data_IF_693472030676
#
_entry.id   IF_693472030676
#
_cell.length_a   1.000
_cell.length_b   1.000
_cell.length_c   1.000
_cell.angle_alpha   90.00
_cell.angle_beta   90.00
_cell.angle_gamma   90.00
#
_symmetry.space_group_name_H-M   'P 1'
#
loop_
_entity.id
_entity.type
_entity.pdbx_description
1 polymer ?
#
# COMPACT_ATOMS: atom_id res chain seq x y z
N UNK A 1 -3.33 7.78 -17.48
CA UNK A 1 -4.16 8.59 -16.19
C UNK A 1 -3.64 8.02 -15.16
N UNK A 2 -3.46 9.16 -14.78
CA UNK A 2 -2.81 9.20 -12.89
C UNK A 2 -4.11 10.25 -11.91
N UNK A 3 -4.32 9.95 -10.87
CA UNK A 3 -4.78 11.09 -9.92
C UNK A 3 -4.13 10.92 -8.23
N UNK A 4 -3.96 12.36 -8.09
CA UNK A 4 -3.61 12.30 -6.89
C UNK A 4 -4.86 13.10 -5.98
N UNK A 5 -4.46 12.69 -4.71
CA UNK A 5 -5.97 13.50 -3.83
C UNK A 5 -4.41 13.67 -2.47
N UNK A 6 -4.80 14.73 -1.88
CA UNK A 6 -4.66 14.94 -1.01
C UNK A 6 -5.17 16.08 0.32
N UNK A 7 -5.45 15.71 1.65
CA UNK A 7 -5.60 16.46 2.55
C UNK A 7 -4.52 17.08 3.54
N UNK A 8 -5.48 18.78 3.57
CA UNK A 8 -4.43 19.65 4.17
C UNK A 8 -4.47 18.99 5.54
N UNK A 9 -3.64 19.86 6.32
CA UNK A 9 -3.97 19.25 7.60
C UNK A 9 -4.92 20.33 8.38
N UNK A 10 -6.16 20.02 9.04
CA UNK A 10 -6.67 20.91 9.93
C UNK A 10 -6.62 20.48 11.15
N UNK A 11 -5.80 21.26 12.06
CA UNK A 11 -5.36 20.81 13.76
C UNK A 11 -6.93 20.86 14.38
N UNK A 12 -8.13 21.21 14.22
CA UNK A 12 -9.39 21.14 14.82
C UNK A 12 -10.04 20.14 14.95
N UNK A 13 -9.84 18.65 14.10
CA UNK A 13 -10.56 17.60 14.11
C UNK A 13 -10.18 16.91 15.18
N UNK A 14 -10.05 16.95 16.24
CA UNK A 14 -9.94 16.36 17.82
C UNK A 14 -10.60 16.90 18.64
N UNK A 15 -12.00 15.99 18.49
CA UNK A 15 -12.82 16.09 18.84
C UNK A 15 -13.29 14.33 19.23
N UNK A 16 -13.73 13.85 20.23
CA UNK A 16 -13.91 12.61 20.87
C UNK A 16 -15.08 12.55 20.93
N UNK A 17 -16.25 11.58 20.19
CA UNK A 17 -17.50 11.16 20.35
C UNK A 17 -17.29 9.59 20.11
N UNK A 18 -17.67 9.20 21.07
CA UNK A 18 -18.06 7.64 21.65
C UNK A 18 -19.67 7.40 21.40
N UNK A 19 -19.74 6.52 20.66
CA UNK A 19 -20.82 6.26 20.48
C UNK A 19 -20.85 4.65 20.68
N UNK A 20 -21.33 3.69 22.13
CA UNK A 20 -21.52 2.59 21.91
C UNK A 20 -22.75 1.82 21.35
N UNK A 21 -22.85 0.87 20.53
CA UNK A 21 -23.47 0.11 19.50
C UNK A 21 -23.70 -1.62 19.95
N UNK A 22 -25.24 -1.66 20.63
CA UNK A 22 -25.33 -2.67 21.49
C UNK A 22 -25.24 -4.01 20.17
N UNK A 23 -24.47 -4.85 20.41
CA UNK A 23 -24.93 -6.18 19.68
C UNK A 23 -25.62 -7.03 19.58
N UNK A 24 -26.95 -7.33 19.06
CA UNK A 24 -28.08 -8.34 18.97
C UNK A 24 -27.29 -9.72 18.26
N UNK A 25 -27.14 -11.02 19.02
CA UNK A 25 -27.47 -12.14 18.54
C UNK A 25 -28.50 -12.78 18.10
N UNK A 26 -28.78 -13.30 17.08
CA UNK A 26 -29.68 -14.18 16.36
C UNK A 26 -29.05 -15.74 16.10
N UNK A 27 -29.22 -16.36 16.95
CA UNK A 27 -29.07 -18.00 16.79
C UNK A 27 -29.79 -18.35 15.40
N UNK A 28 -29.31 -19.11 14.18
CA UNK A 28 -30.21 -20.02 13.86
C UNK A 28 -29.85 -21.24 13.62
N UNK A 29 -30.77 -22.48 13.15
CA UNK A 29 -30.79 -24.23 13.44
C UNK A 29 -30.03 -24.62 12.76
N UNK A 30 -29.15 -26.00 12.57
CA UNK A 30 -28.54 -26.68 11.97
C UNK A 30 -29.71 -27.54 10.79
N UNK A 31 -29.18 -27.93 9.65
CA UNK A 31 -29.91 -28.37 8.67
C UNK A 31 -28.27 -29.35 7.66
N UNK A 32 -29.03 -30.98 8.24
CA UNK A 32 -27.82 -31.95 7.48
C UNK A 32 -28.43 -32.11 6.24
N UNK A 33 -27.48 -32.38 5.55
CA UNK A 33 -27.57 -32.31 3.55
C UNK A 33 -26.47 -32.84 3.07
N UNK A 34 -26.33 -34.16 3.03
CA UNK A 34 -25.21 -34.78 2.18
C UNK A 34 -24.33 -34.31 1.43
N UNK A 35 -23.13 -35.20 1.52
CA UNK A 35 -21.86 -35.51 1.05
C UNK A 35 -22.19 -35.29 -0.38
N UNK A 36 -21.50 -34.60 -1.54
CA UNK A 36 -20.47 -33.86 -2.65
C UNK A 36 -19.68 -33.59 -2.12
N UNK A 37 -18.69 -34.41 -2.49
CA UNK A 37 -17.25 -34.17 -2.19
C UNK A 37 -16.85 -33.72 -3.81
N UNK A 38 -16.91 -32.78 -4.27
CA UNK A 38 -16.44 -31.95 -5.15
C UNK A 38 -14.87 -31.22 -4.51
N UNK A 39 -14.32 -31.74 -5.11
CA UNK A 39 -12.80 -30.84 -4.68
C UNK A 39 -13.09 -29.39 -5.38
N UNK A 40 -13.15 -28.68 -4.07
CA UNK A 40 -13.16 -27.47 -3.98
C UNK A 40 -11.62 -27.50 -4.23
N UNK A 41 -10.97 -26.76 -5.12
CA UNK A 41 -9.86 -25.52 -5.64
C UNK A 41 -10.16 -24.64 -4.80
N UNK A 42 -8.94 -24.69 -3.80
CA UNK A 42 -9.47 -23.47 -2.18
C UNK A 42 -9.29 -22.57 -3.30
N UNK A 43 -9.74 -21.77 -4.28
CA UNK A 43 -9.72 -20.27 -4.67
C UNK A 43 -9.57 -19.17 -3.72
N UNK A 44 -8.18 -18.82 -3.69
CA UNK A 44 -8.26 -17.71 -2.74
C UNK A 44 -9.48 -16.49 -2.91
N UNK A 45 -10.31 -16.73 -2.39
CA UNK A 45 -11.56 -15.52 -2.19
C UNK A 45 -10.35 -13.95 -2.39
N UNK A 46 -10.86 -13.32 -3.56
CA UNK A 46 -10.42 -11.64 -3.31
C UNK A 46 -10.79 -11.35 -2.08
N UNK A 47 -10.48 -10.00 -1.54
CA UNK A 47 -10.72 -9.40 -0.67
C UNK A 47 -11.85 -8.37 -1.01
N UNK A 48 -12.37 -7.93 -0.58
CA UNK A 48 -13.36 -6.26 -0.76
C UNK A 48 -12.42 -5.45 -0.19
N UNK A 49 -10.87 -4.95 -1.01
CA UNK A 49 -10.22 -3.66 -0.47
C UNK A 49 -11.17 -2.77 0.45
N UNK A 50 -12.36 -2.09 0.41
CA UNK A 50 -13.11 -1.55 1.03
C UNK A 50 -13.14 -2.11 2.32
N UNK A 51 -13.43 -3.19 2.64
CA UNK A 51 -13.90 -3.56 3.69
C UNK A 51 -12.62 -4.43 4.75
N UNK A 52 -11.43 -4.32 3.42
CA UNK A 52 -10.38 -4.36 4.40
C UNK A 52 -9.56 -3.13 5.08
N UNK A 53 -9.44 -2.16 4.49
CA UNK A 53 -9.24 -0.81 4.78
C UNK A 53 -10.28 0.12 5.85
N UNK A 54 -11.57 -0.67 5.89
CA UNK A 54 -12.88 0.18 7.44
C UNK A 54 -12.20 -1.18 8.12
N UNK A 55 -12.13 -1.96 8.34
CA UNK A 55 -11.78 -2.73 9.61
C UNK A 55 -10.02 -2.44 10.03
N UNK A 56 -9.37 -1.54 9.02
CA UNK A 56 -7.95 -1.19 10.21
C UNK A 56 -8.09 -0.07 10.17
N UNK A 57 -8.01 0.34 11.11
CA UNK A 57 -7.84 1.95 11.48
C UNK A 57 -6.15 2.67 11.12
N UNK A 58 -5.45 1.85 10.80
CA UNK A 58 -4.17 2.63 10.53
C UNK A 58 -3.22 1.37 9.90
N UNK A 59 -3.30 1.13 8.97
CA UNK A 59 -2.34 0.61 8.34
C UNK A 59 -1.13 1.17 7.54
N UNK A 60 -0.99 2.33 7.92
CA UNK A 60 -0.36 3.02 7.61
C UNK A 60 0.28 3.66 5.98
N UNK A 61 0.90 3.10 5.63
CA UNK A 61 1.37 3.29 4.02
C UNK A 61 0.64 1.98 3.38
N UNK A 62 0.15 1.85 2.10
CA UNK A 62 -0.40 1.21 1.46
C UNK A 62 0.11 0.89 -0.12
N UNK A 63 0.26 -0.16 -0.69
CA UNK A 63 0.41 -0.08 -2.41
C UNK A 63 -0.41 -1.29 -2.62
N UNK A 64 -0.91 -0.86 -3.64
CA UNK A 64 -1.75 -2.25 -4.84
C UNK A 64 -1.54 -1.83 -5.77
N UNK A 65 -1.00 -2.93 -6.63
CA UNK A 65 -0.74 -3.29 -7.60
C UNK A 65 -1.46 -4.52 -8.62
N UNK A 66 -2.30 -4.55 -9.70
CA UNK A 66 -2.92 -5.67 -10.57
C UNK A 66 -3.18 -4.71 -11.88
N UNK A 67 -4.17 -5.87 -12.41
CA UNK A 67 -4.70 -5.59 -13.85
C UNK A 67 -6.14 -5.23 -13.36
N UNK A 68 -6.59 -4.36 -14.49
CA UNK A 68 -7.92 -3.76 -14.26
C UNK A 68 -8.98 -4.88 -14.65
N UNK A 69 -10.06 -4.95 -14.71
CA UNK A 69 -11.14 -6.21 -14.63
C UNK A 69 -11.00 -6.00 -16.32
N UNK A 70 -11.13 -4.77 -17.52
CA UNK A 70 -11.33 -5.49 -18.73
C UNK A 70 -9.79 -5.67 -18.99
N UNK A 71 -9.09 -5.81 -18.51
CA UNK A 71 -7.46 -6.12 -18.88
C UNK A 71 -6.74 -5.47 -19.85
N UNK A 72 -6.94 -4.19 -20.03
CA UNK A 72 -6.31 -2.56 -20.84
C UNK A 72 -5.63 -2.39 -19.84
N UNK A 73 -5.22 -2.11 -18.88
CA UNK A 73 -4.44 -1.37 -17.75
C UNK A 73 -3.36 -2.21 -16.76
N UNK A 74 -2.64 -1.86 -16.61
CA UNK A 74 -2.01 -1.78 -14.94
C UNK A 74 -2.03 -1.20 -14.36
N UNK A 75 -2.69 -1.31 -13.08
CA UNK A 75 -3.04 -0.67 -12.38
C UNK A 75 -2.20 -0.24 -10.96
N UNK A 76 -1.68 0.76 -10.33
CA UNK A 76 -0.86 1.04 -8.99
C UNK A 76 -1.68 1.83 -8.08
N UNK A 77 -1.60 1.43 -7.16
CA UNK A 77 -2.21 2.77 -5.74
C UNK A 77 -0.79 3.09 -4.76
N UNK A 78 -1.06 4.02 -4.37
CA UNK A 78 -0.20 4.30 -2.86
C UNK A 78 -0.74 5.67 -2.13
N UNK A 79 -0.87 4.82 -0.74
CA UNK A 79 -1.51 5.75 0.41
C UNK A 79 -0.58 6.03 1.42
N UNK A 80 -0.57 7.35 1.69
CA UNK A 80 -0.35 7.64 3.10
C UNK A 80 -1.40 8.39 4.43
N UNK A 81 -0.86 7.20 5.51
CA UNK A 81 -1.89 7.81 6.78
C UNK A 81 -0.57 8.31 7.40
N UNK A 82 -0.80 9.43 8.56
CA UNK A 82 -0.22 9.94 9.74
C UNK A 82 -1.20 10.05 11.00
N UNK A 83 -0.27 9.95 12.04
CA UNK A 83 -0.90 10.08 13.49
C UNK A 83 -0.56 11.49 14.30
N UNK A 84 1.29 12.16 13.50
CA UNK A 84 1.34 12.94 14.38
C UNK A 84 1.31 13.92 13.24
N UNK A 85 2.20 15.29 13.83
CA UNK A 85 1.55 16.61 13.51
C UNK A 85 2.68 16.27 11.68
N UNK A 86 4.11 15.89 12.13
CA UNK A 86 5.04 15.83 11.19
C UNK A 86 4.41 15.00 10.07
N UNK A 87 4.32 13.72 10.37
CA UNK A 87 3.68 12.42 9.50
C UNK A 87 2.27 13.26 8.38
N UNK A 88 1.87 13.76 8.95
CA UNK A 88 0.48 14.28 8.38
C UNK A 88 0.86 15.78 7.71
N UNK A 89 1.95 16.11 7.87
CA UNK A 89 2.20 17.68 7.05
C UNK A 89 3.14 17.06 6.08
N UNK A 90 2.15 16.14 4.94
CA UNK A 90 2.93 15.68 3.31
C UNK A 90 1.26 16.00 2.34
N UNK A 91 2.10 16.52 1.56
CA UNK A 91 1.22 16.20 0.31
C UNK A 91 1.85 15.81 -1.28
N UNK A 92 1.17 15.09 -1.95
CA UNK A 92 2.14 14.31 -3.24
C UNK A 92 2.01 15.67 -4.46
N UNK A 93 3.13 15.69 -4.71
CA UNK A 93 2.95 16.76 -5.76
C UNK A 93 3.76 15.71 -7.08
N UNK A 94 3.26 15.91 -8.27
CA UNK A 94 3.94 15.44 -9.44
C UNK A 94 5.04 15.75 -9.94
N UNK A 95 5.85 14.85 -10.11
CA UNK A 95 7.29 14.95 -10.88
C UNK A 95 7.91 14.11 -11.92
N UNK A 96 7.67 14.42 -13.36
CA UNK A 96 7.60 14.10 -14.08
C UNK A 96 6.40 12.85 -14.39
N UNK A 97 6.84 11.79 -14.82
CA UNK A 97 6.17 10.63 -14.79
C UNK A 97 5.81 9.83 -13.42
N UNK A 98 6.42 10.47 -12.37
CA UNK A 98 6.06 10.07 -10.83
C UNK A 98 5.44 11.03 -10.08
N UNK A 99 5.56 10.83 -8.75
CA UNK A 99 5.40 11.61 -8.04
C UNK A 99 6.68 12.03 -6.84
N UNK A 100 6.20 12.88 -6.05
CA UNK A 100 6.98 13.32 -4.55
C UNK A 100 6.26 13.65 -3.66
N UNK A 101 7.08 13.50 -2.60
CA UNK A 101 6.14 14.31 -1.48
C UNK A 101 6.54 15.36 -1.09
N UNK A 102 5.85 16.49 -0.48
CA UNK A 102 6.27 17.86 0.03
C UNK A 102 5.71 18.03 1.15
N UNK A 103 6.65 19.19 2.07
CA UNK A 103 5.76 19.33 3.30
C UNK A 103 4.68 20.54 2.85
N UNK A 104 3.47 19.94 3.14
CA UNK A 104 1.93 21.16 3.11
C UNK A 104 2.17 22.47 4.30
N UNK A 105 3.11 22.88 5.04
CA UNK A 105 3.51 23.25 5.89
C UNK A 105 4.96 23.84 5.97
N UNK A 106 5.39 24.04 5.17
CA UNK A 106 6.88 24.01 5.22
C UNK A 106 7.97 24.35 6.95
N UNK A 107 6.99 25.21 7.38
CA UNK A 107 7.23 26.02 8.28
C UNK A 107 7.05 24.72 9.50
N UNK A 108 6.58 23.81 9.62
CA UNK A 108 6.23 22.31 10.66
C UNK A 108 6.96 21.66 10.34
N UNK A 109 8.07 21.14 9.32
CA UNK A 109 8.64 20.18 8.72
C UNK A 109 9.72 19.92 9.69
N UNK A 110 9.62 18.84 10.41
CA UNK A 110 10.56 18.09 11.25
C UNK A 110 11.20 17.06 10.73
N UNK A 111 12.29 16.76 10.37
CA UNK A 111 13.07 15.39 10.51
C UNK A 111 12.64 15.18 8.49
N UNK A 112 13.28 16.04 7.85
CA UNK A 112 12.96 16.11 6.10
C UNK A 112 13.25 14.70 5.72
N UNK A 113 14.36 13.70 6.18
CA UNK A 113 14.64 12.58 5.64
C UNK A 113 13.83 11.98 5.66
N UNK A 114 12.94 11.72 6.71
CA UNK A 114 11.64 10.54 7.11
C UNK A 114 10.17 11.20 6.05
N UNK A 115 10.70 12.31 5.44
CA UNK A 115 9.44 13.33 4.93
C UNK A 115 9.57 13.01 3.44
N UNK A 116 10.31 13.55 2.70
CA UNK A 116 10.70 14.40 1.53
C UNK A 116 11.28 13.30 0.91
N UNK A 117 10.97 12.04 0.45
CA UNK A 117 11.07 11.30 -1.11
C UNK A 117 10.19 11.50 -2.36
N UNK A 118 10.62 10.48 -3.22
CA UNK A 118 9.75 10.24 -4.33
C UNK A 118 9.00 8.97 -4.46
N UNK A 119 8.12 8.91 -3.82
CA UNK A 119 7.10 7.71 -3.52
C UNK A 119 7.23 6.85 -5.28
N UNK A 120 6.87 7.83 -6.11
CA UNK A 120 7.10 6.97 -7.30
C UNK A 120 8.25 7.03 -8.94
N UNK A 121 8.97 6.62 -9.11
CA UNK A 121 9.51 6.80 -10.18
C UNK A 121 9.32 5.78 -11.49
N UNK A 122 10.09 6.41 -12.30
CA UNK A 122 9.62 5.29 -13.80
C UNK A 122 10.91 5.66 -14.14
N UNK A 123 11.83 4.51 -14.38
CA UNK A 123 12.65 4.06 -15.13
C UNK A 123 12.43 3.13 -16.56
N UNK A 124 12.40 3.85 -17.66
CA UNK A 124 12.42 3.33 -19.37
C UNK A 124 11.07 3.26 -18.99
N UNK A 125 10.20 1.86 -19.03
CA UNK A 125 8.93 1.66 -19.08
C UNK A 125 8.69 1.00 -17.66
N UNK A 126 9.52 0.79 -16.69
CA UNK A 126 9.54 0.54 -15.32
C UNK A 126 8.69 1.44 -14.93
N UNK A 127 7.95 1.17 -13.80
CA UNK A 127 7.72 1.59 -12.98
C UNK A 127 7.58 1.30 -11.13
N UNK A 128 8.60 2.20 -10.49
CA UNK A 128 8.89 2.04 -9.17
C UNK A 128 7.83 2.87 -7.92
N UNK A 129 7.66 2.03 -6.69
CA UNK A 129 6.47 2.71 -6.08
C UNK A 129 6.75 2.13 -4.41
N UNK A 130 7.06 2.78 -3.34
CA UNK A 130 7.77 2.57 -1.97
C UNK A 130 7.17 3.42 -1.08
N UNK A 131 7.08 3.29 0.31
CA UNK A 131 7.17 4.12 0.73
C UNK A 131 8.13 5.23 1.86
N UNK A 132 9.22 4.91 1.10
CA UNK A 132 10.33 5.61 1.37
C UNK A 132 11.27 5.79 0.53
N UNK A 133 12.57 6.59 0.64
CA UNK A 133 14.28 6.74 0.22
C UNK A 133 14.55 6.03 -0.88
N UNK A 134 13.91 4.30 -0.69
CA UNK A 134 14.52 3.28 -0.85
C UNK A 134 14.03 2.83 -2.39
N UNK A 135 13.06 3.94 -2.97
CA UNK A 135 12.85 4.01 -4.59
C UNK A 135 13.99 4.83 -5.38
N UNK A 136 14.46 5.80 -4.57
CA UNK A 136 16.20 5.74 -5.68
C UNK A 136 17.00 4.89 -5.34
N UNK A 137 17.36 3.98 -4.18
CA UNK A 137 18.14 2.96 -4.32
C UNK A 137 17.48 1.89 -5.41
N UNK A 138 16.75 1.60 -5.55
CA UNK A 138 16.01 1.00 -6.67
C UNK A 138 16.41 1.26 -7.70
N UNK A 139 15.93 2.71 -8.24
CA UNK A 139 15.80 3.15 -9.34
C UNK A 139 17.59 3.02 -9.64
N UNK A 140 18.04 4.25 -8.75
CA UNK A 140 19.82 3.50 -9.22
C UNK A 140 20.76 2.58 -9.46
N UNK A 141 19.97 1.17 -8.66
CA UNK A 141 20.51 -0.05 -8.90
C UNK A 141 20.15 -0.26 -9.80
N UNK A 142 19.06 -0.25 -10.40
CA UNK A 142 18.12 -0.87 -11.65
C UNK A 142 19.19 -0.04 -13.21
N UNK A 143 18.97 0.75 -12.95
CA UNK A 143 19.52 1.70 -13.80
C UNK A 143 21.27 1.08 -14.02
N UNK A 144 21.67 0.77 -13.06
CA UNK A 144 23.23 0.12 -12.97
C UNK A 144 23.03 -1.46 -13.70
N UNK A 145 21.67 -1.98 -14.14
CA UNK A 145 21.89 -3.23 -14.31
C UNK A 145 21.39 -4.43 -13.07
N UNK A 146 21.51 -3.78 -12.22
CA UNK A 146 20.50 -5.05 -10.75
C UNK A 146 19.67 -4.95 -10.97
N UNK A 147 18.99 -5.97 -10.15
CA UNK A 147 17.40 -6.81 -10.21
C UNK A 147 16.85 -5.93 -8.80
N UNK A 148 15.28 -5.78 -9.07
CA UNK A 148 15.14 -4.94 -7.94
C UNK A 148 14.90 -5.59 -6.40
N UNK A 149 15.02 -7.36 -6.88
CA UNK A 149 15.56 -7.48 -5.26
C UNK A 149 16.81 -7.27 -4.57
N UNK A 150 17.99 -7.52 -5.61
CA UNK A 150 19.06 -6.89 -5.79
C UNK A 150 19.28 -6.05 -5.08
N UNK A 151 18.37 -4.99 -5.75
CA UNK A 151 18.36 -3.05 -5.06
C UNK A 151 18.48 -3.50 -3.41
N UNK A 152 17.42 -3.82 -3.18
CA UNK A 152 16.52 -3.96 -1.99
C UNK A 152 17.29 -4.58 -0.83
N UNK A 153 19.08 -5.35 -1.40
CA UNK A 153 19.67 -6.07 -0.33
C UNK A 153 20.36 -4.94 0.57
N UNK A 154 20.49 -3.77 0.30
CA UNK A 154 21.54 -2.49 0.85
C UNK A 154 20.52 -2.20 2.03
N UNK A 155 19.12 -2.37 1.90
CA UNK A 155 18.22 -1.68 2.92
C UNK A 155 17.85 -2.39 4.46
N UNK A 156 16.94 -2.09 5.00
CA UNK A 156 16.50 -2.29 5.66
C UNK A 156 15.30 -1.25 6.77
N UNK A 157 14.35 -2.07 7.44
CA UNK A 157 13.25 -0.92 7.42
C UNK A 157 13.80 0.50 8.15
N UNK A 158 13.36 1.49 8.30
CA UNK A 158 13.63 2.52 8.93
C UNK A 158 13.63 2.49 10.12
N UNK A 159 15.04 3.18 10.84
CA UNK A 159 15.18 3.28 11.88
C UNK A 159 14.70 4.74 13.01
N UNK A 160 13.14 4.29 13.26
CA UNK A 160 12.20 4.94 13.93
C UNK A 160 11.80 4.31 15.42
N UNK A 161 12.65 3.93 15.77
CA UNK A 161 12.08 3.38 17.32
C UNK A 161 11.48 4.17 18.25
N UNK A 162 10.29 2.79 18.51
CA UNK A 162 9.96 1.93 18.59
C UNK A 162 8.96 0.93 17.31
N UNK A 163 8.82 1.79 16.61
CA UNK A 163 8.25 1.09 15.67
C UNK A 163 9.20 0.47 14.53
N UNK A 164 10.00 0.39 13.88
CA UNK A 164 11.11 0.07 13.08
C UNK A 164 10.20 0.09 12.03
N UNK A 165 9.35 1.07 11.58
CA UNK A 165 8.49 1.48 10.24
C UNK A 165 8.91 0.03 8.97
N UNK A 166 7.82 -0.47 8.69
CA UNK A 166 8.64 -1.38 7.41
C UNK A 166 8.53 -0.80 5.78
N UNK A 167 9.79 -1.12 4.86
CA UNK A 167 9.98 -0.41 4.52
C UNK A 167 8.70 -1.52 3.06
N UNK A 168 8.27 -1.29 2.61
CA UNK A 168 7.64 -1.33 1.15
C UNK A 168 7.76 -1.34 -0.11
N UNK A 169 7.77 -1.88 -1.25
CA UNK A 169 8.40 -1.27 -2.40
C UNK A 169 7.41 -2.35 -3.48
N UNK A 170 7.02 -1.94 -4.77
CA UNK A 170 6.33 -2.81 -5.46
C UNK A 170 7.51 -2.04 -7.02
N UNK A 171 7.49 -3.21 -8.04
CA UNK A 171 7.79 -2.51 -9.32
C UNK A 171 6.72 -2.96 -10.18
N UNK A 172 6.05 -2.74 -11.08
CA UNK A 172 5.60 -2.88 -12.70
C UNK A 172 6.52 -3.06 -13.76
N UNK A 173 6.84 -4.12 -14.27
CA UNK A 173 7.66 -4.79 -15.56
C UNK A 173 6.98 -4.94 -16.72
N UNK A 174 6.74 -4.48 -18.08
CA UNK A 174 6.16 -4.94 -18.79
C UNK A 174 6.94 -5.40 -19.69
N UNK A 175 6.13 -7.04 -20.25
CA UNK A 175 6.71 -7.42 -20.80
C UNK A 175 6.01 -7.79 -22.14
N UNK A 176 5.98 -8.81 -23.11
CA UNK A 176 5.80 -8.82 -24.99
C UNK A 176 4.16 -9.29 -24.46
N UNK A 177 3.72 -9.47 -23.40
CA UNK A 177 2.16 -9.89 -23.21
C UNK A 177 1.59 -9.23 -22.75
N UNK A 178 1.94 -8.38 -21.67
CA UNK A 178 1.61 -7.38 -20.74
C UNK A 178 2.59 -6.92 -19.83
N UNK A 179 2.50 -7.38 -18.66
CA UNK A 179 3.32 -6.78 -17.35
C UNK A 179 3.27 -7.86 -16.20
N UNK A 180 4.60 -7.89 -15.68
CA UNK A 180 4.92 -8.38 -14.38
C UNK A 180 4.50 -7.51 -13.52
N UNK A 181 4.68 -8.00 -12.20
CA UNK A 181 5.08 -7.39 -11.16
C UNK A 181 5.64 -7.88 -9.65
N UNK A 182 6.72 -7.35 -8.78
CA UNK A 182 6.92 -7.46 -7.63
C UNK A 182 6.52 -6.83 -6.59
N UNK A 183 6.40 -7.00 -5.59
CA UNK A 183 6.17 -6.41 -4.09
C UNK A 183 6.72 -7.03 -2.97
N UNK A 184 7.58 -5.86 -2.32
CA UNK A 184 8.56 -6.33 -0.92
C UNK A 184 8.37 -6.13 0.06
N UNK A 185 8.45 -6.27 1.56
CA UNK A 185 8.90 -5.71 2.92
C UNK A 185 9.72 -5.81 3.15
N UNK A 186 10.44 -4.94 3.77
CA UNK A 186 11.69 -4.87 4.58
C UNK A 186 11.13 -4.67 6.21
N UNK A 187 11.18 -5.80 7.11
CA UNK A 187 11.03 -5.34 8.67
C UNK A 187 11.45 -6.04 9.10
N UNK A 188 11.54 -5.42 10.88
CA UNK A 188 12.08 -6.13 12.04
C UNK A 188 11.37 -7.18 12.16
N UNK A 189 12.87 -8.34 12.72
CA UNK A 189 12.26 -9.45 13.17
C UNK A 189 11.30 -9.28 14.94
N UNK A 190 10.13 -9.37 14.90
CA UNK A 190 9.86 -8.91 16.12
C UNK A 190 10.22 -7.90 17.36
N UNK A 191 10.09 -6.44 16.13
CA UNK A 191 10.49 -5.09 17.01
C UNK A 191 12.23 -5.05 17.13
N UNK A 192 13.26 -6.42 16.52
CA UNK A 192 13.98 -6.28 16.76
C UNK A 192 15.54 -5.51 15.91
N UNK A 193 15.89 -4.27 15.97
CA UNK A 193 16.56 -3.61 15.72
C UNK A 193 18.03 -4.12 14.69
N UNK A 194 18.28 -5.42 15.14
CA UNK A 194 19.74 -6.09 14.79
C UNK A 194 19.07 -6.81 13.81
N UNK A 195 17.72 -7.26 13.51
CA UNK A 195 17.68 -8.32 12.45
C UNK A 195 16.47 -7.76 11.72
N UNK A 196 16.75 -7.92 10.28
CA UNK A 196 15.80 -7.33 9.08
C UNK A 196 15.38 -8.84 8.38
N UNK A 197 14.09 -9.14 8.42
CA UNK A 197 13.17 -9.81 7.36
C UNK A 197 13.12 -9.16 5.88
N UNK A 198 13.45 -10.08 4.70
CA UNK A 198 13.28 -9.40 3.40
C UNK A 198 12.47 -10.40 2.48
N UNK A 199 11.56 -9.74 2.52
CA UNK A 199 10.36 -10.82 1.62
C UNK A 199 10.09 -10.39 0.51
N UNK A 200 9.89 -10.51 -0.99
CA UNK A 200 9.72 -10.45 -2.36
C UNK A 200 8.43 -11.71 -2.74
N UNK A 201 7.72 -10.69 -3.42
CA UNK A 201 6.67 -11.96 -3.87
C UNK A 201 6.46 -11.45 -5.26
N UNK A 202 6.71 -12.25 -6.22
CA UNK A 202 6.57 -11.84 -7.58
C UNK A 202 5.52 -12.52 -8.19
N UNK A 203 4.76 -11.72 -9.43
CA UNK A 203 3.15 -11.83 -9.59
C UNK A 203 3.46 -12.02 -11.74
N UNK A 204 3.54 -13.16 -12.21
CA UNK A 204 3.71 -12.79 -13.51
C UNK A 204 2.48 -13.38 -14.23
N UNK A 205 2.49 -12.71 -15.32
CA UNK A 205 0.78 -12.36 -16.15
C UNK A 205 -0.40 -12.50 -15.39
N UNK A 206 -0.45 -11.45 -14.06
CA UNK A 206 -1.52 -10.92 -13.43
C UNK A 206 -2.86 -10.78 -14.01
N UNK A 207 -4.00 -11.47 -13.76
CA UNK A 207 -5.27 -12.09 -14.19
C UNK A 207 -6.22 -10.46 -14.21
N UNK A 208 -6.91 -10.63 -15.49
CA UNK A 208 -8.04 -9.47 -15.05
C UNK A 208 -8.63 -9.28 -14.04
N UNK A 209 -8.85 -7.97 -13.53
CA UNK A 209 -9.66 -7.51 -12.75
C UNK A 209 -8.67 -8.58 -11.02
N UNK A 210 -7.70 -8.79 -11.21
CA UNK A 210 -7.03 -9.16 -10.12
C UNK A 210 -5.74 -8.26 -9.50
N UNK A 211 -5.54 -7.95 -8.39
CA UNK A 211 -4.00 -7.60 -7.91
C UNK A 211 -3.72 -7.75 -6.36
N UNK A 212 -2.94 -7.18 -5.72
CA UNK A 212 -2.36 -7.59 -4.27
C UNK A 212 -2.15 -6.55 -4.10
N UNK A 213 -2.17 -6.12 -2.33
CA UNK A 213 -2.51 -5.19 -1.57
C UNK A 213 -1.39 -5.27 -0.24
N UNK A 214 -0.45 -4.58 -0.08
CA UNK A 214 0.73 -4.94 0.64
C UNK A 214 0.53 -3.27 1.59
N UNK A 215 0.67 -3.68 2.88
CA UNK A 215 1.13 -2.38 3.86
C UNK A 215 1.76 -2.39 4.92
N UNK A 216 2.19 -1.18 5.77
CA UNK A 216 3.36 -1.07 6.94
C UNK A 216 2.60 -1.70 7.87
N UNK A 217 1.39 -2.11 8.54
CA UNK A 217 0.96 -2.04 9.62
C UNK A 217 -0.14 -2.83 9.78
N UNK A 218 -0.57 -3.79 10.42
CA UNK A 218 -1.48 -4.59 10.72
C UNK A 218 -2.51 -4.33 11.15
N UNK A 219 -2.09 -3.04 11.87
CA UNK A 219 -3.80 -1.83 12.66
C UNK A 219 -2.85 -0.85 13.78
N UNK A 220 -3.84 -0.27 14.52
CA UNK A 220 -3.24 0.52 15.06
C UNK A 220 -2.54 0.34 16.54
N UNK A 221 -1.35 0.92 17.08
CA UNK A 221 -0.68 0.39 18.55
C UNK A 221 0.20 1.24 19.03
N UNK A 222 0.92 0.81 19.63
CA UNK A 222 2.21 1.48 20.45
C UNK A 222 3.23 0.66 20.96
N UNK A 223 4.11 -0.11 20.21
CA UNK A 223 4.43 -0.04 18.54
C UNK A 223 3.41 -0.29 17.88
N UNK A 224 3.72 -0.29 16.80
CA UNK A 224 2.79 -0.18 15.51
C UNK A 224 3.27 -1.80 15.26
N UNK A 225 2.41 -2.83 15.22
CA UNK A 225 2.43 -4.06 15.08
C UNK A 225 2.60 -4.04 13.22
N UNK A 226 4.15 -4.78 12.62
CA UNK A 226 4.06 -4.99 11.49
C UNK A 226 3.48 -5.54 10.64
N UNK A 227 3.12 -5.53 9.15
CA UNK A 227 2.51 -6.40 8.36
C UNK A 227 2.98 -7.63 7.96
N UNK A 228 2.19 -9.03 8.59
CA UNK A 228 2.13 -10.16 8.48
C UNK A 228 1.75 -10.60 7.01
N UNK A 229 2.89 -12.04 7.10
CA UNK A 229 1.79 -12.80 5.41
C UNK A 229 2.31 -12.68 4.37
N UNK A 230 2.02 -12.57 3.25
CA UNK A 230 1.79 -12.59 1.81
C UNK A 230 0.66 -11.48 1.55
N UNK A 231 1.24 -10.56 0.70
CA UNK A 231 0.31 -9.74 0.21
C UNK A 231 -1.50 -10.11 -0.22
N UNK A 232 -2.10 -9.25 0.32
CA UNK A 232 -3.46 -9.54 0.51
C UNK A 232 -4.20 -10.00 -1.15
N UNK A 233 -4.77 -10.26 -1.75
CA UNK A 233 -5.58 -10.43 -3.29
C UNK A 233 -6.42 -9.47 -2.88
N UNK A 234 -6.47 -9.00 -4.54
CA UNK A 234 -7.59 -7.85 -3.80
C UNK A 234 -8.59 -7.64 -5.36
N UNK A 235 -9.29 -7.20 -5.55
CA UNK A 235 -9.98 -6.77 -6.58
C UNK A 235 -9.65 -5.51 -7.48
N UNK A 236 -9.65 -5.06 -8.45
CA UNK A 236 -9.24 -4.31 -9.48
C UNK A 236 -10.21 -3.84 -10.53
N UNK A 237 -10.81 -2.63 -10.23
CA UNK A 237 -12.07 -2.17 -11.22
C UNK A 237 -11.61 -1.49 -12.29
N UNK A 238 -12.45 -1.04 -13.29
CA UNK A 238 -12.09 -0.65 -14.81
C UNK A 238 -11.91 0.80 -14.86
N UNK A 239 -12.28 1.67 -13.81
CA UNK A 239 -12.32 2.44 -13.99
C UNK A 239 -11.63 3.38 -12.78
N UNK A 240 -10.86 4.16 -13.20
CA UNK A 240 -10.00 4.83 -11.72
C UNK A 240 -10.53 5.66 -11.14
N UNK A 241 -11.78 6.61 -11.27
CA UNK A 241 -12.36 7.38 -10.18
C UNK A 241 -13.37 6.34 -9.67
N UNK A 242 -13.90 5.03 -9.87
CA UNK A 242 -14.26 4.05 -8.94
C UNK A 242 -13.16 3.99 -7.99
N UNK A 243 -12.04 3.53 -8.50
CA UNK A 243 -11.09 2.77 -7.38
C UNK A 243 -10.55 4.25 -6.35
N UNK A 244 -10.47 4.88 -7.04
CA UNK A 244 -10.10 6.33 -6.57
C UNK A 244 -10.92 6.52 -5.13
N UNK A 245 -12.20 6.76 -5.14
CA UNK A 245 -13.69 6.82 -4.80
C UNK A 245 -12.96 5.94 -3.47
N UNK A 246 -13.42 4.05 -4.14
CA UNK A 246 -13.20 3.36 -2.97
C UNK A 246 -12.16 3.68 -2.06
N UNK A 247 -10.87 3.41 -2.20
CA UNK A 247 -9.72 3.61 -1.78
C UNK A 247 -9.61 4.60 -0.63
N UNK A 248 -10.29 6.13 -1.60
CA UNK A 248 -10.19 7.47 -0.39
C UNK A 248 -10.85 7.42 0.76
N UNK A 249 -12.52 6.97 0.47
CA UNK A 249 -13.44 6.94 1.33
C UNK A 249 -13.53 5.68 2.20
N UNK A 250 -12.79 4.43 1.84
CA UNK A 250 -12.29 3.49 2.87
C UNK A 250 -11.64 3.54 4.00
N UNK A 251 -10.35 4.64 3.94
CA UNK A 251 -9.33 4.98 5.09
C UNK A 251 -10.00 5.69 5.90
N UNK A 252 -9.25 5.73 6.94
CA UNK A 252 -9.69 6.11 8.17
C UNK A 252 -9.53 7.76 7.89
N UNK A 253 -10.58 8.52 8.29
CA UNK A 253 -11.13 10.01 8.28
C UNK A 253 -9.67 10.58 8.87
N UNK A 254 -9.36 10.16 9.96
CA UNK A 254 -8.68 11.43 10.68
C UNK A 254 -7.28 11.05 10.14
N UNK A 255 -6.71 9.64 9.54
CA UNK A 255 -5.31 9.10 9.36
C UNK A 255 -4.88 9.60 8.08
N UNK A 256 -6.28 9.67 7.31
CA UNK A 256 -5.80 9.62 5.39
C UNK A 256 -4.84 11.23 5.71
N UNK A 257 -3.64 11.14 4.49
CA UNK A 257 -2.98 12.13 4.13
C UNK A 257 -2.94 12.26 2.59
N UNK A 258 -2.32 11.22 2.09
CA UNK A 258 -2.48 11.54 0.12
C UNK A 258 -2.37 10.10 -0.12
N UNK A 259 -3.17 10.08 -1.54
CA UNK A 259 -3.52 9.07 -2.47
C UNK A 259 -2.97 9.86 -3.64
N UNK A 260 -2.11 8.45 -4.44
CA UNK A 260 -2.14 8.54 -5.77
C UNK A 260 -2.57 7.19 -6.80
N UNK A 261 -3.21 7.39 -7.64
CA UNK A 261 -3.56 6.03 -8.28
C UNK A 261 -3.14 6.17 -9.51
N UNK A 262 -2.87 5.11 -10.59
CA UNK A 262 -2.46 5.11 -11.78
C UNK A 262 -2.69 4.00 -12.58
N UNK A 263 -3.11 4.19 -13.59
CA UNK A 263 -4.00 3.45 -14.92
C UNK A 263 -2.89 3.32 -15.77
N UNK A 264 -2.24 2.41 -15.91
CA UNK A 264 -1.10 2.29 -17.53
C UNK A 264 -1.75 1.25 -18.17
N UNK A 265 -1.72 2.27 -19.79
CA UNK A 265 -2.07 1.21 -20.85
C UNK A 265 -1.11 0.18 -21.11
N UNK A 266 -1.87 -1.02 -21.25
CA UNK A 266 -0.96 -1.95 -21.70
C UNK A 266 -0.93 -2.92 -23.27
#
# INVERSE_FOLDING_TARGET
>A
MAKVISRPYNPKSSGLQSHMGVCRHKRNKVGIGLLLQLKRRSIMKKIDIYEELKSNDYPGRGIVIGKSADGKSAVKAYFIMGRSVNSRNRVFIEDGDGIRTQAFDPSKLEDPHLIIYAPVRVLGDKTIVTNGDQTDTIYEHMENGQTFEQSLRTREFEDDDPNFTPRISGIIEPNKGGFDYSMSILKSADGNPQSCQRYTFSYNNPLDGEGHFIHTYMGDGSPLPSFEGEPKKVAIPNDINEFTDVLWNSLNADNKVSLFVRFIDI
#
